data_IF_674714833876
#
_entry.id   IF_674714833876
#
_cell.length_a   1.000
_cell.length_b   1.000
_cell.length_c   1.000
_cell.angle_alpha   90.00
_cell.angle_beta   90.00
_cell.angle_gamma   90.00
#
_symmetry.space_group_name_H-M   'P 1'
#
loop_
_entity.id
_entity.type
_entity.pdbx_description
1 polymer ?
#
# COMPACT_ATOMS: atom_id res chain seq x y z
N UNK A 1 2.26 -9.14 5.85
CA UNK A 1 2.23 -9.73 7.09
C UNK A 1 3.26 -10.70 7.36
N UNK A 2 4.24 -10.70 7.94
CA UNK A 2 5.51 -12.22 8.27
C UNK A 2 4.71 -13.36 8.60
N UNK A 3 4.68 -14.32 7.63
CA UNK A 3 4.66 -15.66 8.21
C UNK A 3 6.02 -16.05 8.46
N UNK A 4 6.56 -16.21 9.58
CA UNK A 4 8.00 -17.04 9.89
C UNK A 4 7.93 -18.87 9.57
N UNK A 5 8.41 -18.66 8.43
CA UNK A 5 8.92 -20.08 8.17
C UNK A 5 10.15 -20.35 8.10
N UNK A 6 10.69 -21.68 9.47
CA UNK A 6 11.87 -22.00 8.70
C UNK A 6 11.97 -23.41 8.28
N UNK A 7 12.83 -22.81 7.25
CA UNK A 7 12.95 -23.44 6.30
C UNK A 7 14.86 -23.41 5.42
N UNK A 8 15.66 -24.27 6.21
CA UNK A 8 16.99 -24.45 5.57
C UNK A 8 17.17 -24.30 4.24
N UNK A 9 16.44 -24.64 3.32
CA UNK A 9 16.98 -24.75 1.61
C UNK A 9 16.30 -23.43 0.97
N UNK A 10 15.85 -22.07 2.14
CA UNK A 10 15.28 -21.39 0.97
C UNK A 10 16.63 -20.14 0.85
N UNK A 11 16.98 -20.11 -0.21
CA UNK A 11 17.86 -18.77 -0.08
C UNK A 11 17.76 -17.68 0.54
N UNK A 12 18.48 -17.28 1.00
CA UNK A 12 18.52 -15.66 1.95
C UNK A 12 18.61 -14.78 0.94
N UNK A 13 19.01 -14.89 -0.12
CA UNK A 13 19.20 -13.58 -1.31
C UNK A 13 17.85 -14.09 -2.39
N UNK A 14 16.66 -14.14 -2.15
CA UNK A 14 15.63 -14.45 -2.46
C UNK A 14 14.94 -13.34 -3.34
N UNK A 15 14.28 -13.26 -4.50
CA UNK A 15 13.16 -12.64 -5.19
C UNK A 15 12.00 -12.12 -4.31
N UNK A 16 11.54 -11.29 -4.68
CA UNK A 16 10.27 -10.98 -4.20
C UNK A 16 9.02 -11.57 -5.31
N UNK A 17 8.30 -12.15 -4.84
CA UNK A 17 7.43 -12.77 -5.91
C UNK A 17 5.94 -12.44 -5.33
N UNK A 18 5.13 -12.11 -6.30
CA UNK A 18 3.72 -11.71 -6.73
C UNK A 18 3.12 -12.82 -7.54
N UNK A 19 2.03 -13.65 -6.86
CA UNK A 19 1.38 -14.71 -7.63
C UNK A 19 0.38 -13.94 -7.72
N UNK A 20 -0.80 -13.67 -9.03
CA UNK A 20 -1.70 -13.02 -9.64
C UNK A 20 -2.56 -14.63 -9.17
N UNK A 21 -2.52 -15.90 -9.35
CA UNK A 21 -3.09 -16.47 -9.44
C UNK A 21 -3.91 -17.46 -8.42
N UNK A 22 -3.13 -16.70 -7.01
CA UNK A 22 -3.87 -16.97 -5.86
C UNK A 22 -3.74 -15.95 -4.95
N UNK A 23 -3.32 -14.29 -5.69
CA UNK A 23 -3.16 -12.80 -5.13
C UNK A 23 -2.47 -13.37 -3.55
N UNK A 24 -1.30 -14.23 -3.68
CA UNK A 24 -0.22 -13.52 -2.61
C UNK A 24 1.07 -13.18 -3.09
N UNK A 25 1.48 -12.94 -2.02
CA UNK A 25 2.98 -12.32 -2.19
C UNK A 25 3.92 -12.61 -0.82
N UNK A 26 5.09 -13.09 -1.43
CA UNK A 26 5.75 -13.29 -0.63
C UNK A 26 7.51 -12.79 -0.47
N UNK A 27 8.26 -12.68 -0.01
CA UNK A 27 9.85 -12.59 0.61
C UNK A 27 10.31 -13.34 1.42
N UNK A 28 11.58 -13.94 1.10
CA UNK A 28 12.35 -13.87 1.97
C UNK A 28 12.97 -12.52 3.20
N UNK A 29 12.78 -13.28 4.35
CA UNK A 29 13.17 -12.45 5.24
C UNK A 29 14.72 -13.16 6.16
N UNK A 30 15.23 -11.86 6.98
CA UNK A 30 16.32 -11.89 7.64
C UNK A 30 15.79 -13.53 9.03
N UNK A 31 16.89 -14.59 9.16
CA UNK A 31 16.22 -15.44 10.26
C UNK A 31 15.67 -16.80 9.48
N UNK A 32 16.17 -16.38 8.49
CA UNK A 32 15.27 -17.93 7.83
C UNK A 32 13.91 -17.86 7.58
N UNK A 33 13.44 -17.02 7.71
CA UNK A 33 11.91 -16.55 7.24
C UNK A 33 11.36 -15.97 6.37
N UNK A 34 10.09 -16.42 5.79
CA UNK A 34 9.63 -15.71 4.71
C UNK A 34 8.18 -14.67 5.04
N UNK A 35 8.27 -13.98 4.54
CA UNK A 35 7.05 -12.85 4.68
C UNK A 35 6.03 -13.33 3.76
N UNK A 36 5.10 -13.34 4.04
CA UNK A 36 3.72 -13.40 2.97
C UNK A 36 2.66 -12.71 3.08
N UNK A 37 2.54 -12.00 2.30
CA UNK A 37 1.14 -10.84 2.10
C UNK A 37 0.23 -11.61 1.56
N UNK A 38 -1.43 -10.72 1.68
CA UNK A 38 -2.08 -10.84 0.67
C UNK A 38 -2.18 -9.55 -0.74
N UNK A 39 -3.02 -10.42 -1.69
CA UNK A 39 -2.77 -9.57 -2.66
C UNK A 39 -4.31 -9.52 -2.94
N UNK A 40 -5.11 -9.01 -1.81
CA UNK A 40 -6.74 -9.37 -1.99
C UNK A 40 -7.57 -10.05 -2.84
N UNK A 41 -7.42 -11.27 -2.62
CA UNK A 41 -7.69 -11.78 -3.61
C UNK A 41 -9.71 -11.50 -3.11
N UNK A 42 -10.38 -12.10 -4.63
CA UNK A 42 -12.01 -11.62 -4.37
C UNK A 42 -12.70 -12.57 -3.38
N UNK A 43 -12.00 -13.75 -3.04
CA UNK A 43 -12.98 -14.79 -2.09
C UNK A 43 -12.41 -14.41 -0.30
N UNK A 44 -11.75 -13.30 -0.25
CA UNK A 44 -11.22 -12.85 0.78
C UNK A 44 -12.21 -11.13 1.23
N UNK A 45 -13.37 -11.68 2.40
CA UNK A 45 -14.08 -10.44 2.34
C UNK A 45 -12.74 -9.24 3.24
N UNK A 46 -13.50 -7.82 2.81
CA UNK A 46 -12.78 -6.42 3.74
C UNK A 46 -13.49 -6.28 4.48
N UNK A 47 -12.73 -5.84 5.79
CA UNK A 47 -13.09 -5.28 6.78
C UNK A 47 -13.22 -3.73 6.89
N UNK A 48 -13.73 -3.12 7.15
CA UNK A 48 -14.12 -1.63 7.73
C UNK A 48 -14.10 -1.17 8.82
N UNK A 49 -12.88 -1.02 9.96
CA UNK A 49 -12.93 -1.00 10.95
C UNK A 49 -13.32 -0.09 11.79
N UNK A 50 -13.46 0.50 13.20
CA UNK A 50 -12.95 1.54 13.89
C UNK A 50 -11.50 1.69 14.14
N UNK A 51 -10.60 2.91 13.59
CA UNK A 51 -8.93 2.67 13.72
C UNK A 51 -8.71 2.71 15.28
N UNK A 52 -9.75 2.93 16.29
CA UNK A 52 -9.42 2.99 17.51
C UNK A 52 -9.69 2.06 18.32
N UNK A 53 -10.47 0.72 17.69
CA UNK A 53 -10.64 -0.30 18.21
C UNK A 53 -11.12 -1.33 17.07
N UNK A 54 -10.07 -2.16 17.12
CA UNK A 54 -10.33 -3.15 15.66
C UNK A 54 -9.50 -4.21 16.52
N UNK A 55 -10.34 -5.98 16.31
CA UNK A 55 -9.39 -6.62 17.01
C UNK A 55 -8.20 -7.49 16.02
N UNK A 56 -6.89 -6.96 16.89
CA UNK A 56 -5.49 -7.46 16.72
C UNK A 56 -5.22 -9.11 16.32
N UNK A 57 -6.36 -9.93 16.57
CA UNK A 57 -6.34 -11.37 16.36
C UNK A 57 -5.75 -11.53 15.30
N UNK A 58 -5.41 -12.83 14.92
CA UNK A 58 -5.50 -13.70 13.67
C UNK A 58 -6.68 -14.02 12.89
N UNK A 59 -6.74 -13.86 12.03
CA UNK A 59 -7.88 -14.34 11.33
C UNK A 59 -8.06 -15.31 10.34
N UNK A 60 -8.95 -15.99 10.40
CA UNK A 60 -9.05 -17.47 9.53
C UNK A 60 -8.37 -17.24 8.25
N UNK A 61 -8.64 -15.83 7.33
CA UNK A 61 -8.28 -15.55 6.44
C UNK A 61 -6.95 -15.47 6.08
N UNK A 62 -6.36 -14.83 7.39
CA UNK A 62 -4.73 -15.13 7.50
C UNK A 62 -4.28 -15.94 7.25
N UNK A 63 -4.70 -16.97 7.59
CA UNK A 63 -3.90 -18.86 8.11
C UNK A 63 -4.27 -19.06 6.00
N UNK A 64 -5.93 -19.77 5.88
CA UNK A 64 -5.83 -19.85 5.20
C UNK A 64 -4.85 -19.28 3.49
N UNK A 65 -4.24 -17.91 3.38
CA UNK A 65 -3.56 -17.39 2.63
C UNK A 65 -2.35 -17.75 3.36
N UNK A 66 -1.44 -18.04 4.36
CA UNK A 66 -0.44 -18.84 4.30
C UNK A 66 -0.16 -20.32 3.84
N UNK A 67 -1.39 -20.96 4.04
CA UNK A 67 -1.67 -22.31 3.29
C UNK A 67 -1.85 -21.87 1.76
N UNK A 68 -2.34 -21.43 1.20
CA UNK A 68 -1.98 -20.76 -0.37
C UNK A 68 -0.87 -20.90 -0.96
N UNK A 69 0.15 -19.76 -0.23
CA UNK A 69 1.24 -20.21 -0.64
C UNK A 69 2.41 -21.21 -0.22
N UNK A 70 1.90 -21.78 0.96
CA UNK A 70 2.43 -23.10 1.07
C UNK A 70 2.31 -24.04 0.18
N UNK A 71 1.18 -24.09 -0.97
CA UNK A 71 1.13 -24.94 -1.70
C UNK A 71 1.73 -25.10 -3.06
N UNK A 72 2.19 -23.70 -3.30
CA UNK A 72 3.01 -22.95 -4.61
C UNK A 72 4.39 -23.13 -4.48
N UNK A 73 5.53 -23.17 -3.28
CA UNK A 73 6.44 -23.26 -2.78
C UNK A 73 7.09 -24.89 -2.43
N UNK A 74 7.28 -25.86 -3.37
CA UNK A 74 7.67 -26.67 -2.66
C UNK A 74 8.74 -27.02 -1.77
N UNK A 75 8.23 -27.82 -0.72
CA UNK A 75 9.09 -27.72 0.67
C UNK A 75 9.17 -26.95 1.44
N UNK A 76 8.14 -25.86 0.85
CA UNK A 76 7.56 -24.70 2.54
C UNK A 76 6.63 -25.53 3.41
N UNK A 77 6.98 -24.96 4.49
CA UNK A 77 6.33 -25.98 5.73
C UNK A 77 5.94 -25.02 6.72
N UNK A 78 4.51 -24.60 7.02
CA UNK A 78 3.92 -23.73 8.31
C UNK A 78 4.17 -24.13 9.41
N UNK A 79 4.96 -23.32 9.87
CA UNK A 79 4.71 -23.81 11.69
C UNK A 79 3.28 -23.77 12.32
N UNK A 80 3.58 -24.53 13.48
CA UNK A 80 2.40 -24.83 14.30
C UNK A 80 2.09 -23.18 14.86
N UNK A 81 3.05 -22.56 14.91
CA UNK A 81 2.87 -21.44 15.33
C UNK A 81 3.26 -19.94 14.20
N UNK A 82 2.36 -19.85 13.93
CA UNK A 82 3.04 -18.58 12.86
C UNK A 82 2.81 -17.26 13.56
N UNK A 83 3.60 -16.59 13.39
CA UNK A 83 4.05 -15.21 13.78
C UNK A 83 3.43 -13.79 12.45
N UNK A 84 3.01 -12.57 12.71
CA UNK A 84 2.46 -11.94 11.86
C UNK A 84 2.09 -10.45 13.11
N UNK A 85 1.53 -9.43 12.49
CA UNK A 85 0.68 -8.50 12.60
C UNK A 85 0.18 -8.09 12.28
N UNK A 86 -0.96 -7.34 13.00
CA UNK A 86 -2.40 -6.97 12.09
C UNK A 86 -2.44 -5.31 12.48
N UNK A 87 -2.63 -4.97 11.58
CA UNK A 87 -2.84 -3.70 10.97
C UNK A 87 -3.61 -2.96 10.40
N UNK A 88 -3.89 -2.13 10.21
CA UNK A 88 -4.91 -1.33 9.05
C UNK A 88 -4.01 -0.24 7.65
N UNK A 89 -5.18 -0.58 6.69
CA UNK A 89 -4.54 0.36 5.54
C UNK A 89 -5.45 1.30 5.52
N UNK A 90 -4.88 2.77 5.97
CA UNK A 90 -5.38 4.29 5.08
C UNK A 90 -6.19 4.41 3.90
N UNK A 91 -7.47 3.88 3.83
CA UNK A 91 -7.78 4.07 2.23
C UNK A 91 -8.36 4.95 2.13
N UNK A 92 -8.92 5.49 0.83
CA UNK A 92 -9.53 6.53 0.38
C UNK A 92 -10.90 6.09 -0.69
N UNK A 93 -11.48 6.68 -1.07
CA UNK A 93 -13.51 6.20 -1.61
C UNK A 93 -12.64 5.17 -2.76
N UNK A 94 -11.54 5.96 -3.96
CA UNK A 94 -11.28 5.25 -5.02
C UNK A 94 -9.73 4.55 -4.71
N UNK A 95 -9.49 4.56 -3.91
CA UNK A 95 -7.82 3.81 -2.99
C UNK A 95 -6.59 4.84 -3.95
N UNK A 96 -7.03 5.55 -4.44
CA UNK A 96 -5.87 6.56 -4.88
C UNK A 96 -5.64 7.43 -3.54
N UNK A 97 -4.26 8.29 -3.77
CA UNK A 97 -3.90 8.71 -2.21
C UNK A 97 -4.50 10.08 -2.54
N UNK A 98 -4.85 10.94 -1.04
CA UNK A 98 -4.88 12.53 -1.32
C UNK A 98 -3.38 13.12 -1.64
N UNK A 99 -3.11 13.92 -2.24
CA UNK A 99 -2.21 14.55 -1.78
C UNK A 99 -2.00 16.03 -2.21
N UNK A 100 -2.71 17.02 -1.22
CA UNK A 100 -3.28 18.09 -1.65
C UNK A 100 -3.38 19.14 -0.09
N UNK A 101 -3.49 20.43 -0.56
CA UNK A 101 -3.88 21.30 0.70
C UNK A 101 -4.92 21.03 1.29
N UNK A 102 -5.31 21.54 2.48
CA UNK A 102 -6.84 21.50 3.08
C UNK A 102 -7.29 22.71 2.68
N UNK A 103 -8.59 22.71 3.64
CA UNK A 103 -9.74 24.40 3.39
C UNK A 103 -9.28 24.63 5.01
N UNK A 104 -7.79 24.15 5.51
CA UNK A 104 -7.47 25.40 6.67
C UNK A 104 -6.23 25.46 6.08
N UNK A 105 -5.69 26.86 6.38
CA UNK A 105 -4.77 27.47 6.05
C UNK A 105 -3.52 26.80 6.53
N UNK A 106 -2.17 26.51 6.05
CA UNK A 106 -1.09 25.84 6.59
C UNK A 106 -1.43 24.31 7.40
N UNK A 107 -2.49 23.59 6.56
CA UNK A 107 -2.69 22.42 6.57
C UNK A 107 -2.60 21.59 4.96
N UNK A 108 -1.97 20.63 5.10
CA UNK A 108 -1.68 19.75 4.01
C UNK A 108 -1.79 18.65 4.19
N UNK A 109 -2.22 17.69 3.17
CA UNK A 109 -2.19 16.07 3.26
C UNK A 109 -1.69 15.10 2.78
N UNK A 110 -1.16 14.59 3.10
CA UNK A 110 -0.70 12.96 2.11
C UNK A 110 -1.09 11.57 3.20
N UNK A 111 -2.35 11.30 2.70
CA UNK A 111 -2.74 10.57 3.26
C UNK A 111 -3.80 9.40 2.18
N UNK A 112 -4.73 8.12 2.71
CA UNK A 112 -5.41 7.90 1.73
C UNK A 112 -4.39 6.80 0.96
N UNK A 113 -2.84 6.41 1.79
CA UNK A 113 -1.66 5.31 1.21
C UNK A 113 -2.24 4.46 0.77
N UNK A 114 -3.38 3.32 0.98
CA UNK A 114 -4.35 2.38 0.47
C UNK A 114 -2.93 1.05 -0.08
N UNK A 115 -2.53 1.06 1.08
CA UNK A 115 -1.12 0.25 1.53
C UNK A 115 -0.20 0.02 0.32
N UNK A 116 -0.25 0.80 -0.48
CA UNK A 116 0.95 0.89 -2.20
C UNK A 116 1.91 2.16 -2.06
N UNK A 117 2.09 3.20 -1.13
CA UNK A 117 2.30 4.24 -1.62
C UNK A 117 4.02 4.53 -1.19
N UNK A 118 4.64 3.43 -0.38
CA UNK A 118 5.89 3.43 0.28
C UNK A 118 6.65 4.02 -1.14
N UNK A 119 7.12 2.82 -2.23
CA UNK A 119 7.74 2.78 -3.66
C UNK A 119 7.35 4.11 -3.91
N UNK A 120 6.32 4.82 -3.94
CA UNK A 120 6.04 6.23 -4.82
C UNK A 120 6.63 7.73 -2.96
N UNK A 121 6.88 7.22 -1.93
CA UNK A 121 7.19 8.31 -1.35
C UNK A 121 8.18 9.25 -1.61
N UNK A 122 9.17 9.21 -2.07
CA UNK A 122 9.88 9.81 -2.71
C UNK A 122 9.64 10.94 -3.52
N UNK A 123 8.89 10.50 -4.58
CA UNK A 123 8.55 11.42 -5.76
C UNK A 123 7.21 12.21 -4.76
N UNK A 124 6.44 11.83 -3.74
CA UNK A 124 5.62 12.39 -3.50
C UNK A 124 5.96 13.53 -2.65
N UNK A 125 6.90 13.42 -1.42
CA UNK A 125 7.71 14.38 -1.10
C UNK A 125 7.95 15.40 -1.79
N UNK A 126 8.86 15.28 -2.83
CA UNK A 126 9.10 16.20 -4.06
C UNK A 126 7.95 17.19 -4.20
N UNK A 127 7.17 16.63 -4.69
CA UNK A 127 5.53 16.99 -5.38
C UNK A 127 5.07 18.09 -3.68
N UNK A 128 5.00 17.17 -2.81
CA UNK A 128 4.25 18.00 -1.91
C UNK A 128 5.43 18.90 -1.31
N UNK A 129 6.32 19.45 -1.30
CA UNK A 129 6.89 20.56 -1.27
C UNK A 129 7.05 21.53 -1.66
N UNK A 130 7.00 21.13 -3.54
CA UNK A 130 6.84 22.19 -4.62
C UNK A 130 5.09 22.26 -4.47
N UNK A 131 4.10 21.82 -3.92
CA UNK A 131 2.61 22.03 -3.62
C UNK A 131 2.64 23.32 -2.32
N UNK A 132 3.39 22.69 -1.60
CA UNK A 132 3.68 23.27 -0.07
C UNK A 132 4.08 24.97 -0.68
N UNK A 133 5.11 25.13 -1.56
CA UNK A 133 6.38 26.48 -1.74
C UNK A 133 4.55 27.18 -2.88
N UNK A 134 3.87 26.54 -3.37
CA UNK A 134 3.17 27.25 -4.55
C UNK A 134 2.14 27.95 -4.04
N UNK A 135 1.41 27.09 -2.90
CA UNK A 135 0.32 27.66 -2.45
C UNK A 135 0.50 28.71 -1.24
N UNK A 136 1.68 28.57 -0.68
CA UNK A 136 1.93 29.73 0.28
C UNK A 136 2.79 31.05 -0.31
N UNK A 137 3.15 30.74 -1.60
CA UNK A 137 3.39 31.96 -2.64
C UNK A 137 1.83 32.40 -3.29
N UNK A 138 0.96 32.25 -2.60
CA UNK A 138 -0.56 32.49 -3.03
C UNK A 138 -0.92 31.61 -4.61
N UNK A 139 -0.66 30.50 -5.11
CA UNK A 139 -1.02 29.89 -6.05
C UNK A 139 -2.52 29.16 -5.75
N UNK A 140 -3.24 29.36 -6.54
CA UNK A 140 -4.82 28.86 -6.10
C UNK A 140 -4.85 27.48 -6.34
N UNK A 141 -4.59 26.15 -6.60
CA UNK A 141 -4.64 25.02 -6.41
C UNK A 141 -5.69 24.21 -6.91
N UNK A 142 -6.68 25.01 -6.37
CA UNK A 142 -7.90 24.47 -6.71
C UNK A 142 -9.08 24.75 -7.80
N UNK A 143 -8.25 25.72 -8.19
CA UNK A 143 -8.65 26.57 -9.49
C UNK A 143 -7.93 26.32 -10.59
N UNK A 144 -6.51 26.26 -10.40
CA UNK A 144 -5.46 25.72 -11.30
C UNK A 144 -4.55 24.64 -10.86
N UNK A 145 -5.19 23.64 -10.59
CA UNK A 145 -4.10 22.66 -10.02
C UNK A 145 -2.72 22.42 -10.35
N UNK A 146 -1.60 22.10 -9.98
CA UNK A 146 -0.15 22.13 -9.92
C UNK A 146 0.42 21.14 -11.15
N UNK A 147 0.73 21.42 -12.07
CA UNK A 147 1.91 20.93 -12.84
C UNK A 147 3.04 20.37 -11.96
N UNK A 148 3.39 19.17 -11.81
CA UNK A 148 4.48 19.04 -11.33
C UNK A 148 5.36 17.95 -12.51
N UNK A 149 6.38 18.50 -12.57
CA UNK A 149 7.67 18.22 -13.42
C UNK A 149 8.47 17.33 -13.00
N UNK A 150 8.26 15.95 -13.60
CA UNK A 150 9.79 14.72 -12.72
C UNK A 150 10.81 14.71 -13.58
N UNK A 151 11.88 15.28 -12.52
CA UNK A 151 12.99 15.10 -13.74
C UNK A 151 14.01 14.39 -14.43
N UNK A 152 13.75 13.11 -13.77
CA UNK A 152 14.59 11.60 -14.37
C UNK A 152 13.75 11.51 -15.53
N UNK A 153 12.57 11.69 -15.61
CA UNK A 153 11.65 11.17 -16.64
C UNK A 153 11.15 12.33 -17.44
N UNK A 154 11.82 13.64 -17.53
CA UNK A 154 11.22 14.50 -18.10
C UNK A 154 9.71 14.36 -18.65
N UNK A 155 8.96 14.12 -17.79
CA UNK A 155 7.06 14.03 -17.64
C UNK A 155 6.79 14.93 -16.96
N UNK A 156 5.63 15.51 -17.03
CA UNK A 156 4.31 16.02 -16.52
C UNK A 156 3.60 15.58 -15.97
N UNK A 157 3.09 15.96 -14.65
CA UNK A 157 1.74 15.16 -14.82
C UNK A 157 0.49 16.10 -13.63
N UNK A 158 -0.79 16.45 -13.69
CA UNK A 158 -1.36 17.25 -13.17
C UNK A 158 -1.94 16.65 -11.98
N UNK A 159 -1.37 17.53 -11.16
CA UNK A 159 -1.43 17.09 -8.99
C UNK A 159 -2.97 17.25 -8.81
N UNK A 160 -3.93 17.94 -9.02
CA UNK A 160 -5.01 17.60 -9.62
C UNK A 160 -5.89 15.94 -9.32
N UNK A 161 -5.13 15.37 -10.12
CA UNK A 161 -5.44 14.09 -10.15
C UNK A 161 -5.32 13.17 -8.92
N UNK A 162 -4.86 13.95 -7.73
CA UNK A 162 -4.48 13.42 -6.50
C UNK A 162 -5.13 14.33 -4.94
N UNK A 163 -6.14 15.63 -5.85
CA UNK A 163 -6.43 16.74 -5.03
C UNK A 163 -8.01 15.63 -4.06
N UNK A 164 -8.22 16.13 -2.94
CA UNK A 164 -9.14 16.06 -1.72
C UNK A 164 -10.65 16.36 -3.08
N UNK A 165 -10.69 17.42 -3.73
CA UNK A 165 -11.93 17.64 -4.58
C UNK A 165 -12.05 17.07 -5.76
N UNK A 166 -11.11 15.66 -6.31
CA UNK A 166 -11.38 14.89 -7.46
C UNK A 166 -12.54 13.91 -7.12
N UNK A 167 -13.59 13.93 -8.35
CA UNK A 167 -14.28 12.63 -8.67
C UNK A 167 -13.63 11.56 -8.15
N UNK A 168 -14.10 10.67 -8.00
CA UNK A 168 -14.49 9.09 -7.71
C UNK A 168 -13.62 8.45 -8.57
N UNK A 169 -12.33 7.78 -8.90
CA UNK A 169 -12.25 7.40 -10.11
C UNK A 169 -12.27 6.18 -10.08
N UNK A 170 -13.54 5.74 -11.28
CA UNK A 170 -14.27 4.35 -11.06
C UNK A 170 -13.57 4.05 -11.45
N UNK A 171 -12.29 3.86 -12.90
CA UNK A 171 -11.21 2.66 -13.04
C UNK A 171 -9.65 2.66 -12.51
N UNK A 172 -10.48 2.76 -11.09
CA UNK A 172 -9.31 2.82 -10.44
C UNK A 172 -9.10 1.44 -9.98
N UNK A 173 -8.29 0.67 -9.53
CA UNK A 173 -7.93 -1.30 -8.98
C UNK A 173 -8.63 -1.25 -7.96
N UNK A 174 -9.31 -0.42 -6.67
CA UNK A 174 -9.63 -0.32 -5.74
C UNK A 174 -9.03 -1.70 -4.87
N UNK A 175 -7.49 -1.49 -4.71
CA UNK A 175 -6.62 -2.79 -4.58
C UNK A 175 -5.52 -2.22 -3.53
N UNK A 176 -4.44 -3.31 -3.09
CA UNK A 176 -3.21 -2.67 -2.07
C UNK A 176 -2.21 -3.09 -2.98
N UNK A 177 -2.48 -3.68 -4.24
CA UNK A 177 -1.40 -3.85 -5.39
C UNK A 177 -1.13 -2.49 -6.35
N UNK A 178 -2.17 -1.77 -6.18
CA UNK A 178 -2.26 -0.35 -7.06
C UNK A 178 -2.70 -0.38 -8.63
#
# INVERSE_FOLDING_TARGET
MPVSVSNSKLPQEGVIISDGDIACCYRPETGNHILVGSGDPECDEREYVDPDNYDTSFTKQWTAQAMREAQRIEGLRLPNQMRGVVDLYDVSDDWIPIYDKSDLPGFYMAIGTSGNQYKNAPVAGVMMAELIDKVEAGHDHDKSPLQFHMKYTARSFNVGFYSRLREINPDSSFSVIG
#
